data_IF_142338456040
#
_entry.id   IF_142338456040
#
_cell.length_a   1.000
_cell.length_b   1.000
_cell.length_c   1.000
_cell.angle_alpha   90.00
_cell.angle_beta   90.00
_cell.angle_gamma   90.00
#
_symmetry.space_group_name_H-M   'P 1'
#
loop_
_entity.id
_entity.type
_entity.pdbx_description
1 polymer ?
#
# COMPACT_ATOMS: atom_id res chain seq x y z
N UNK A 1 10.07 11.75 1.15
CA UNK A 1 9.43 12.38 -0.45
C UNK A 1 10.54 11.84 -1.56
N UNK A 2 9.82 11.84 -2.68
CA UNK A 2 10.96 11.30 -3.89
C UNK A 2 11.72 10.10 -3.36
N UNK A 3 11.07 9.10 -3.30
CA UNK A 3 11.41 7.76 -3.42
C UNK A 3 11.32 7.13 -4.69
N UNK A 4 12.86 6.74 -5.75
CA UNK A 4 12.37 5.61 -6.36
C UNK A 4 13.65 4.42 -5.99
N UNK A 5 12.36 3.14 -6.13
CA UNK A 5 13.51 1.80 -6.13
C UNK A 5 12.82 1.18 -7.28
N UNK A 6 14.18 1.06 -8.44
CA UNK A 6 13.93 0.18 -9.32
C UNK A 6 14.87 -0.85 -9.53
N UNK A 7 14.49 -2.15 -10.60
CA UNK A 7 15.57 -3.25 -11.17
C UNK A 7 15.86 -3.84 -9.79
N UNK A 8 15.60 -3.83 -8.91
CA UNK A 8 15.27 -4.84 -7.43
C UNK A 8 14.62 -6.51 -7.87
N UNK A 9 15.27 -7.53 -6.58
CA UNK A 9 14.57 -8.37 -6.71
C UNK A 9 14.21 -8.28 -4.69
N UNK A 10 13.27 -7.96 -4.47
CA UNK A 10 12.49 -8.47 -2.51
C UNK A 10 12.16 -9.97 -2.41
N UNK A 11 13.41 -10.70 -1.61
CA UNK A 11 12.85 -11.99 -1.48
C UNK A 11 12.87 -11.65 0.18
N UNK A 12 11.70 -12.18 1.12
CA UNK A 12 11.91 -12.38 2.76
C UNK A 12 10.80 -12.53 2.96
N UNK A 13 10.58 -13.06 4.41
CA UNK A 13 9.67 -13.28 5.18
C UNK A 13 8.81 -12.34 5.63
N UNK A 14 9.46 -11.09 5.53
CA UNK A 14 8.41 -9.86 5.93
C UNK A 14 7.67 -9.25 4.34
N UNK A 15 6.77 -8.41 4.56
CA UNK A 15 6.17 -7.38 3.89
C UNK A 15 7.07 -6.84 2.99
N UNK A 16 7.31 -7.12 1.41
CA UNK A 16 8.35 -6.19 0.43
C UNK A 16 8.35 -4.97 1.05
N UNK A 17 6.70 -4.39 0.43
CA UNK A 17 7.34 -3.02 1.03
C UNK A 17 6.11 -2.68 1.91
N UNK A 18 6.09 -1.91 3.27
CA UNK A 18 5.58 -1.23 4.03
C UNK A 18 5.77 0.10 4.27
N UNK A 19 4.57 0.64 3.95
CA UNK A 19 3.96 1.96 4.45
C UNK A 19 3.24 2.47 5.68
N UNK A 20 4.17 3.09 6.88
CA UNK A 20 3.52 2.87 8.07
C UNK A 20 3.53 3.85 8.83
N UNK A 21 2.90 4.08 9.93
CA UNK A 21 2.65 5.35 10.75
C UNK A 21 1.60 5.23 11.97
N UNK A 22 1.66 6.37 12.95
CA UNK A 22 0.73 6.23 13.85
C UNK A 22 -0.22 7.45 13.93
N UNK A 23 -1.27 7.63 14.73
CA UNK A 23 -1.53 8.83 15.21
C UNK A 23 -0.74 9.52 15.96
N UNK A 24 -0.40 10.98 16.03
CA UNK A 24 0.23 11.89 15.87
C UNK A 24 1.63 11.89 16.01
N UNK A 25 1.95 11.22 14.89
CA UNK A 25 3.18 11.18 13.95
C UNK A 25 3.09 12.21 13.06
N UNK A 26 2.19 12.75 12.70
CA UNK A 26 2.07 13.82 11.43
C UNK A 26 2.86 13.26 10.49
N UNK A 27 3.13 14.58 9.34
CA UNK A 27 3.89 14.38 8.93
C UNK A 27 3.56 13.68 7.03
N UNK A 28 4.77 13.61 6.27
CA UNK A 28 4.30 12.78 4.67
C UNK A 28 4.86 11.95 4.66
N UNK A 29 4.30 10.83 3.48
CA UNK A 29 5.09 10.06 3.22
C UNK A 29 4.48 10.38 1.18
N UNK A 30 5.38 10.91 0.54
CA UNK A 30 4.66 11.34 -1.10
C UNK A 30 5.47 10.89 -2.41
N UNK A 31 5.39 10.98 -3.03
CA UNK A 31 5.81 10.60 -4.50
C UNK A 31 6.72 9.04 -4.31
N UNK A 32 6.30 8.32 -4.11
CA UNK A 32 6.84 6.74 -4.03
C UNK A 32 6.76 5.82 -5.09
N UNK A 33 7.66 5.50 -5.88
CA UNK A 33 7.90 4.90 -6.86
C UNK A 33 8.80 3.84 -7.23
N UNK A 34 8.14 2.54 -7.28
CA UNK A 34 8.84 1.31 -7.30
C UNK A 34 8.77 0.91 -9.10
N UNK A 35 9.72 0.05 -9.45
CA UNK A 35 9.33 -0.08 -10.85
C UNK A 35 10.37 -1.02 -11.39
N UNK A 36 10.06 -1.88 -12.28
CA UNK A 36 10.52 -3.18 -12.32
C UNK A 36 10.81 -4.02 -11.28
N UNK A 37 10.43 -4.25 -10.39
CA UNK A 37 10.25 -5.55 -8.91
C UNK A 37 10.05 -6.50 -8.94
N UNK A 38 10.77 -7.52 -8.98
CA UNK A 38 10.32 -8.92 -8.58
C UNK A 38 9.96 -8.89 -6.65
N UNK A 39 9.05 -9.85 -6.95
CA UNK A 39 8.67 -10.16 -5.03
C UNK A 39 8.58 -11.42 -5.09
N UNK A 40 9.25 -12.03 -3.80
CA UNK A 40 9.22 -13.48 -3.99
C UNK A 40 9.18 -13.53 -2.10
N UNK A 41 8.32 -14.90 -1.94
CA UNK A 41 8.26 -15.24 -0.56
C UNK A 41 8.05 -14.72 0.43
N UNK A 42 6.85 -13.37 -0.17
CA UNK A 42 6.78 -12.37 1.02
C UNK A 42 5.38 -12.48 1.30
N UNK A 43 4.53 -12.51 2.43
CA UNK A 43 3.66 -12.50 3.06
C UNK A 43 2.93 -11.19 2.15
N UNK A 44 2.99 -9.86 2.03
CA UNK A 44 2.47 -9.33 1.66
C UNK A 44 3.61 -8.17 0.57
N UNK A 45 2.93 -8.06 -0.84
CA UNK A 45 3.67 -7.38 -1.95
C UNK A 45 3.89 -5.73 -1.14
N UNK A 46 2.06 -4.91 -1.29
CA UNK A 46 2.54 -4.06 -0.32
C UNK A 46 1.50 -4.04 0.76
N UNK A 47 1.93 -3.48 1.74
CA UNK A 47 1.36 -3.19 2.83
C UNK A 47 0.74 -1.65 3.26
N UNK A 48 -0.20 -1.24 3.44
CA UNK A 48 -0.66 0.09 4.09
C UNK A 48 -1.10 0.06 5.51
N UNK A 49 -0.31 0.86 6.61
CA UNK A 49 -1.01 0.59 8.02
C UNK A 49 -1.06 1.71 8.87
N UNK A 50 -1.42 2.74 8.89
CA UNK A 50 -1.17 4.26 9.75
C UNK A 50 -2.28 4.35 10.88
N UNK A 51 -1.88 3.11 11.48
CA UNK A 51 -2.99 3.25 12.78
C UNK A 51 -2.40 2.36 14.04
N UNK A 52 -1.95 1.43 13.31
CA UNK A 52 -2.01 0.04 14.42
C UNK A 52 -0.19 -0.46 14.24
N UNK A 53 0.66 0.75 13.47
CA UNK A 53 2.13 0.25 12.68
C UNK A 53 2.73 1.19 13.18
N UNK A 54 4.32 0.95 13.18
CA UNK A 54 5.08 2.39 13.48
C UNK A 54 5.10 2.38 15.01
N UNK A 55 6.23 3.50 15.31
CA UNK A 55 6.61 4.14 17.01
C UNK A 55 6.03 5.04 17.37
N UNK A 56 5.43 4.87 18.64
CA UNK A 56 4.29 6.31 19.21
C UNK A 56 5.83 7.29 19.25
N UNK A 57 5.30 8.89 19.09
CA UNK A 57 5.70 9.80 19.05
C UNK A 57 6.09 10.19 20.57
N UNK A 58 7.10 10.17 20.92
CA UNK A 58 7.56 10.67 21.99
C UNK A 58 6.53 12.06 22.62
N UNK A 59 6.47 12.66 21.98
CA UNK A 59 5.50 14.14 21.49
C UNK A 59 4.78 14.07 20.42
N UNK A 60 3.68 13.66 20.55
CA UNK A 60 2.73 13.50 19.63
C UNK A 60 1.95 14.99 19.43
N UNK A 61 1.75 15.15 17.58
CA UNK A 61 1.34 16.03 17.32
C UNK A 61 -0.62 16.02 17.80
N UNK A 62 -1.14 16.83 18.02
CA UNK A 62 -2.52 16.68 18.52
C UNK A 62 -3.42 17.43 17.81
N UNK A 63 -3.11 18.42 16.96
CA UNK A 63 -3.78 19.34 16.29
C UNK A 63 -4.98 18.33 15.49
N UNK A 64 -5.92 18.26 15.25
CA UNK A 64 -7.01 17.41 14.70
C UNK A 64 -5.95 17.31 12.87
N UNK A 65 -6.05 18.10 12.33
CA UNK A 65 -5.44 18.49 11.17
C UNK A 65 -4.47 17.22 10.71
N UNK A 66 -3.53 17.37 11.49
CA UNK A 66 -1.80 17.23 11.36
C UNK A 66 -1.36 15.80 12.22
N UNK A 67 -2.20 15.69 12.99
CA UNK A 67 -1.80 14.34 13.69
C UNK A 67 -1.96 12.84 12.63
N UNK A 68 -2.65 13.00 11.48
CA UNK A 68 -2.22 11.97 11.01
C UNK A 68 -1.30 12.03 9.71
N UNK A 69 -0.38 11.26 9.35
CA UNK A 69 0.72 11.43 7.85
C UNK A 69 -0.13 11.29 6.96
N UNK A 70 0.01 12.66 6.25
CA UNK A 70 -0.40 12.73 4.75
C UNK A 70 0.01 11.38 4.13
N UNK A 71 -0.50 10.46 3.41
CA UNK A 71 0.29 9.29 2.38
C UNK A 71 -0.70 9.96 1.25
N UNK A 72 0.18 10.03 0.06
CA UNK A 72 0.18 10.53 -1.34
C UNK A 72 0.95 9.87 -2.42
N UNK A 73 0.30 9.40 -3.84
CA UNK A 73 1.24 9.65 -4.87
C UNK A 73 2.60 8.39 -4.81
N UNK A 74 1.69 7.12 -4.31
CA UNK A 74 2.49 5.63 -4.25
C UNK A 74 2.44 5.12 -5.82
N UNK A 75 3.21 4.71 -6.25
CA UNK A 75 3.46 4.23 -8.11
C UNK A 75 3.66 3.08 -7.62
N UNK A 76 3.04 1.67 -8.25
CA UNK A 76 4.22 0.80 -8.57
C UNK A 76 3.99 0.30 -10.18
N UNK A 77 4.63 0.12 -10.84
CA UNK A 77 4.63 -0.60 -11.82
C UNK A 77 5.57 -1.07 -12.38
N UNK A 78 5.49 -2.17 -13.09
CA UNK A 78 5.50 -3.47 -13.96
C UNK A 78 6.17 -4.07 -12.76
N UNK A 79 4.94 -4.84 -11.64
CA UNK A 79 5.89 -6.11 -10.81
C UNK A 79 5.25 -7.22 -11.32
N UNK A 80 6.35 -8.07 -10.92
CA UNK A 80 6.28 -9.55 -10.94
C UNK A 80 6.31 -10.16 -9.36
N UNK A 81 5.17 -10.74 -8.73
CA UNK A 81 4.68 -11.39 -7.73
C UNK A 81 5.22 -12.92 -8.03
N UNK A 82 6.15 -13.51 -7.22
CA UNK A 82 6.42 -14.87 -6.28
C UNK A 82 5.54 -15.48 -5.55
N UNK A 83 4.74 -16.16 -5.29
CA UNK A 83 4.47 -16.90 -3.38
C UNK A 83 4.07 -15.53 -2.62
N UNK A 84 3.32 -14.97 -2.88
CA UNK A 84 2.94 -13.78 -2.21
C UNK A 84 1.62 -14.21 -1.50
N UNK A 85 1.38 -13.77 0.00
CA UNK A 85 0.66 -14.17 0.79
C UNK A 85 -0.96 -13.12 0.69
N UNK A 86 -0.48 -11.75 0.57
CA UNK A 86 -1.48 -11.05 -0.12
C UNK A 86 -1.11 -9.71 -0.87
N UNK A 87 -1.76 -10.05 -2.36
CA UNK A 87 -1.09 -8.67 -3.40
C UNK A 87 -1.06 -7.40 -2.69
N UNK A 88 -1.59 -6.77 -2.31
CA UNK A 88 -1.84 -5.54 -1.15
C UNK A 88 -2.67 -5.49 0.01
N UNK A 89 -2.07 -4.94 1.14
CA UNK A 89 -3.22 -4.86 2.47
C UNK A 89 -2.75 -3.39 2.84
N UNK A 90 -3.61 -2.41 2.37
CA UNK A 90 -4.25 -1.31 2.42
C UNK A 90 -5.73 -1.00 3.94
N UNK A 91 -4.62 -1.44 4.58
CA UNK A 91 -5.90 -1.42 5.82
C UNK A 91 -5.21 -0.20 7.04
N UNK A 92 -6.44 -0.23 8.20
CA UNK A 92 -5.94 0.39 9.28
C UNK A 92 -5.27 1.82 9.04
N UNK A 93 -6.17 2.74 7.73
CA UNK A 93 -6.69 4.20 6.97
C UNK A 93 -7.93 4.95 7.99
N UNK A 94 -7.49 5.66 8.70
CA UNK A 94 -8.29 6.69 8.34
C UNK A 94 -9.10 7.43 7.73
N UNK A 95 -10.56 7.09 7.41
CA UNK A 95 -11.66 7.93 6.41
C UNK A 95 -11.18 9.27 6.77
N UNK A 96 -10.78 10.23 8.01
CA UNK A 96 -10.31 11.43 8.09
C UNK A 96 -8.76 11.85 7.07
N UNK A 97 -8.29 10.88 7.10
CA UNK A 97 -6.79 10.84 6.14
C UNK A 97 -6.99 10.12 5.20
N UNK A 98 -7.62 10.04 3.98
CA UNK A 98 -7.32 8.81 3.35
C UNK A 98 -5.88 8.51 2.54
N UNK A 99 -5.76 7.70 1.80
CA UNK A 99 -4.09 7.55 1.03
C UNK A 99 -4.61 7.88 -0.11
N UNK A 100 -3.98 8.85 -0.97
CA UNK A 100 -4.35 9.09 -2.29
C UNK A 100 -3.49 9.44 -3.24
N UNK A 101 -3.97 8.55 -4.67
CA UNK A 101 -3.21 8.67 -5.66
C UNK A 101 -2.03 7.24 -5.33
N UNK A 102 -2.85 5.61 -4.98
CA UNK A 102 -2.10 4.80 -5.31
C UNK A 102 -2.62 4.13 -6.55
N UNK A 103 -1.47 3.69 -7.41
CA UNK A 103 -2.14 3.33 -8.76
C UNK A 103 -1.12 2.00 -8.41
N UNK A 104 -1.01 1.02 -8.96
CA UNK A 104 -0.62 -0.46 -9.56
C UNK A 104 -0.80 -0.54 -11.08
N UNK A 105 0.26 -0.64 -12.02
CA UNK A 105 0.09 -0.90 -13.12
C UNK A 105 0.69 -1.67 -13.33
N UNK A 106 0.42 -2.93 -14.54
CA UNK A 106 0.95 -4.25 -14.90
C UNK A 106 1.53 -5.15 -13.53
N UNK A 107 0.65 -5.63 -12.93
CA UNK A 107 1.39 -6.40 -11.68
C UNK A 107 0.91 -7.90 -12.23
N UNK A 108 2.11 -8.61 -11.63
CA UNK A 108 1.48 -10.10 -12.74
C UNK A 108 2.55 -11.35 -11.76
N UNK A 109 1.71 -12.37 -11.99
CA UNK A 109 2.31 -14.15 -11.31
C UNK A 109 1.23 -14.22 -10.16
N UNK A 110 1.74 -14.56 -9.02
CA UNK A 110 0.54 -15.33 -8.04
C UNK A 110 0.91 -14.80 -6.54
N UNK A 111 -0.64 -14.69 -6.26
CA UNK A 111 -0.53 -14.81 -4.67
C UNK A 111 -1.57 -15.02 -3.76
N UNK A 112 -1.94 -15.58 -3.10
CA UNK A 112 -2.69 -16.27 -2.16
C UNK A 112 -4.38 -15.49 -1.73
N UNK A 113 -3.91 -14.12 -1.94
CA UNK A 113 -5.21 -13.77 -1.39
C UNK A 113 -4.73 -11.89 -2.55
N UNK A 114 -6.03 -11.56 -3.18
CA UNK A 114 -6.16 -10.12 -3.44
C UNK A 114 -5.60 -9.00 -3.36
N UNK A 115 -6.14 -7.93 -3.89
CA UNK A 115 -5.93 -6.46 -3.33
C UNK A 115 -7.34 -5.83 -2.44
N UNK A 116 -6.95 -5.50 -1.19
CA UNK A 116 -7.77 -4.79 -0.48
C UNK A 116 -7.68 -3.36 -0.32
N UNK A 117 -8.24 -2.93 -0.34
CA UNK A 117 -8.17 -1.33 -0.04
C UNK A 117 -9.38 -0.68 0.95
N UNK A 118 -8.72 0.26 1.88
CA UNK A 118 -9.72 0.82 2.99
C UNK A 118 -9.37 2.26 3.32
N UNK A 119 -9.84 3.11 3.06
CA UNK A 119 -9.56 4.37 3.11
C UNK A 119 -8.81 4.72 2.03
N UNK A 120 -8.73 4.04 0.65
CA UNK A 120 -8.08 4.79 -0.40
C UNK A 120 -8.46 5.31 -1.35
N UNK A 121 -8.84 6.34 -1.43
CA UNK A 121 -9.64 7.79 -2.61
C UNK A 121 -8.78 7.47 -3.93
N UNK A 122 -9.34 7.31 -4.65
CA UNK A 122 -8.71 7.46 -6.68
C UNK A 122 -7.86 6.20 -6.89
N UNK A 123 -7.86 5.30 -6.27
CA UNK A 123 -6.66 4.49 -6.35
C UNK A 123 -6.75 4.07 -8.22
N UNK A 124 -6.00 3.57 -8.65
CA UNK A 124 -5.99 3.48 -10.36
C UNK A 124 -5.49 1.94 -10.40
N UNK A 125 -5.79 1.33 -10.76
CA UNK A 125 -5.94 -0.52 -10.86
C UNK A 125 -5.77 -1.07 -12.13
N UNK A 126 -4.63 -0.74 -12.92
CA UNK A 126 -4.66 -1.46 -14.59
C UNK A 126 -3.44 -2.84 -14.74
N UNK A 127 -3.93 -3.62 -15.65
CA UNK A 127 -3.22 -4.90 -16.02
C UNK A 127 -2.83 -5.42 -14.70
N UNK A 128 -3.61 -5.93 -13.72
CA UNK A 128 -3.49 -7.00 -12.73
C UNK A 128 -3.87 -8.05 -13.08
N UNK A 129 -2.74 -8.96 -13.28
CA UNK A 129 -2.71 -10.32 -13.98
C UNK A 129 -2.18 -11.61 -13.51
N UNK A 130 -2.69 -11.96 -12.15
CA UNK A 130 -2.20 -12.45 -10.94
C UNK A 130 -3.31 -14.04 -10.80
N UNK A 131 -2.83 -14.86 -10.53
CA UNK A 131 -3.25 -16.20 -10.20
C UNK A 131 -3.39 -16.98 -8.55
N UNK A 132 -3.90 -17.82 -8.61
CA UNK A 132 -3.68 -18.63 -7.50
C UNK A 132 -4.32 -17.79 -5.98
N UNK A 133 -4.88 -17.07 -6.23
CA UNK A 133 -5.96 -15.90 -4.92
C UNK A 133 -7.25 -16.88 -4.93
N UNK A 134 -7.64 -17.16 -3.17
CA UNK A 134 -9.13 -17.34 -3.45
C UNK A 134 -9.86 -16.16 -2.61
N UNK A 135 -11.47 -15.83 -3.88
CA UNK A 135 -12.13 -15.03 -2.95
C UNK A 135 -12.14 -13.77 -4.17
N UNK A 136 -12.30 -12.77 -4.15
CA UNK A 136 -12.06 -11.60 -4.74
C UNK A 136 -10.98 -11.07 -4.94
N UNK A 137 -10.85 -10.60 -5.91
CA UNK A 137 -9.33 -10.24 -6.54
C UNK A 137 -9.07 -8.56 -5.90
N UNK A 138 -10.13 -8.07 -6.13
CA UNK A 138 -10.43 -6.48 -5.48
C UNK A 138 -11.39 -6.47 -4.67
N UNK A 139 -11.11 -5.90 -3.51
CA UNK A 139 -11.73 -5.79 -2.11
C UNK A 139 -12.05 -4.47 -1.67
N UNK A 140 -13.13 -3.57 -1.75
CA UNK A 140 -13.19 -2.41 -1.50
C UNK A 140 -14.20 -2.13 -0.05
N UNK A 141 -13.55 -1.32 0.72
CA UNK A 141 -14.36 -0.72 1.92
C UNK A 141 -13.58 0.94 2.71
N UNK A 142 -14.81 1.04 3.75
CA UNK A 142 -14.38 2.13 4.21
C UNK A 142 -14.81 3.13 3.44
N UNK A 143 -15.42 4.72 4.19
CA UNK A 143 -15.94 5.52 3.66
C UNK A 143 -15.54 6.67 2.81
N UNK A 144 -14.34 6.68 2.57
CA UNK A 144 -13.39 7.14 1.46
C UNK A 144 -13.12 6.29 0.52
N UNK A 145 -13.06 4.84 0.30
CA UNK A 145 -12.23 4.19 -0.88
C UNK A 145 -13.37 4.53 -2.26
N UNK A 146 -12.51 4.50 -3.01
CA UNK A 146 -12.70 4.84 -4.87
C UNK A 146 -12.13 4.06 -5.58
N UNK A 147 -11.97 3.87 -6.29
CA UNK A 147 -11.32 3.52 -8.26
C UNK A 147 -11.56 5.14 -9.22
N UNK A 148 -10.24 5.40 -9.71
CA UNK A 148 -10.62 5.95 -10.60
C UNK A 148 -10.48 5.30 -12.02
N UNK A 149 -12.00 5.63 -12.55
CA UNK A 149 -11.93 4.76 -13.78
C UNK A 149 -11.12 5.37 -15.65
#
# INVERSE_FOLDING_TARGET
RNVRVENCIISGRKNAVLIKSREGRGGFMEDITFENIVIQNSPNFLSIDLLTRGIQASEPVMEAAEKWARVRNLIFRNVQVRDVGELVSARNISAEQPVEGLILANITGNCRTGITLVNVKGAKLTDIKVTGYTGELITLSGEKTSLEQ
#
